data_IF_792538951214
#
_entry.id   IF_792538951214
#
_cell.length_a   1.000
_cell.length_b   1.000
_cell.length_c   1.000
_cell.angle_alpha   90.00
_cell.angle_beta   90.00
_cell.angle_gamma   90.00
#
_symmetry.space_group_name_H-M   'P 1'
#
loop_
_entity.id
_entity.type
_entity.pdbx_description
1 polymer ?
#
# COMPACT_ATOMS: atom_id res chain seq x y z
N UNK A 1 20.86 6.08 -9.86
CA UNK A 1 19.42 5.56 -9.01
C UNK A 1 19.07 4.02 -9.30
N UNK A 2 19.60 2.97 -8.36
CA UNK A 2 18.49 1.80 -8.40
C UNK A 2 17.14 1.29 -7.56
N UNK A 3 16.53 1.07 -8.49
CA UNK A 3 14.84 0.86 -7.66
C UNK A 3 14.78 -0.65 -7.92
N UNK A 4 13.80 -1.01 -6.36
CA UNK A 4 13.64 -2.44 -6.07
C UNK A 4 12.70 -2.61 -5.96
N UNK A 5 11.81 -3.24 -6.43
CA UNK A 5 10.66 -3.80 -5.56
C UNK A 5 10.72 -4.84 -4.56
N UNK A 6 10.11 -4.41 -3.41
CA UNK A 6 9.88 -5.42 -2.25
C UNK A 6 8.78 -5.57 -1.63
N UNK A 7 8.21 -6.81 -1.40
CA UNK A 7 6.90 -7.31 -1.10
C UNK A 7 7.41 -7.90 0.62
N UNK A 8 6.69 -7.05 1.43
CA UNK A 8 6.98 -7.65 3.20
C UNK A 8 5.34 -8.22 3.42
N UNK A 9 5.25 -9.48 3.71
CA UNK A 9 4.27 -10.00 3.91
C UNK A 9 4.21 -10.11 5.06
N UNK A 10 3.30 -9.99 5.93
CA UNK A 10 3.40 -10.23 7.82
C UNK A 10 4.36 -10.07 8.52
N UNK A 11 4.95 -9.00 8.56
CA UNK A 11 6.09 -8.51 9.11
C UNK A 11 6.37 -9.37 10.61
N UNK A 12 5.45 -9.40 11.37
CA UNK A 12 5.34 -10.49 12.44
C UNK A 12 6.16 -11.56 12.61
N UNK A 13 5.96 -12.28 11.49
CA UNK A 13 6.57 -13.69 10.56
C UNK A 13 7.74 -13.48 10.36
N UNK A 14 8.50 -12.62 10.17
CA UNK A 14 9.94 -12.73 9.29
C UNK A 14 11.18 -12.45 10.13
N UNK A 15 11.69 -13.64 10.03
CA UNK A 15 12.72 -13.41 11.01
C UNK A 15 14.26 -12.92 9.95
N UNK A 16 14.23 -12.49 8.53
CA UNK A 16 14.98 -12.48 7.63
C UNK A 16 15.85 -11.08 7.61
N UNK A 17 17.15 -10.97 8.67
CA UNK A 17 17.67 -10.09 9.02
C UNK A 17 17.24 -8.44 8.06
N UNK A 18 17.31 -8.72 6.75
CA UNK A 18 17.60 -8.03 5.56
C UNK A 18 15.98 -7.19 5.47
N UNK A 19 15.46 -8.61 5.86
CA UNK A 19 13.87 -7.79 5.52
C UNK A 19 13.25 -7.12 6.98
N UNK A 20 13.62 -7.37 7.94
CA UNK A 20 13.48 -6.63 9.29
C UNK A 20 14.37 -5.04 9.65
N UNK A 21 15.08 -5.40 9.10
CA UNK A 21 15.70 -3.80 8.56
C UNK A 21 15.03 -3.20 7.80
N UNK A 22 14.82 -3.27 6.55
CA UNK A 22 13.81 -2.67 5.40
C UNK A 22 12.43 -2.38 6.07
N UNK A 23 11.81 -3.22 7.02
CA UNK A 23 10.55 -3.25 7.38
C UNK A 23 10.73 -1.90 8.30
N UNK A 24 11.44 -2.16 8.94
CA UNK A 24 12.28 -0.85 10.03
C UNK A 24 12.58 0.64 9.70
N UNK A 25 12.92 0.70 8.63
CA UNK A 25 13.14 1.94 8.22
C UNK A 25 11.94 2.53 7.64
N UNK A 26 11.38 1.52 7.03
CA UNK A 26 10.24 1.67 6.22
C UNK A 26 8.96 2.44 7.28
N UNK A 27 9.05 2.34 8.42
CA UNK A 27 8.50 2.56 9.75
C UNK A 27 8.46 3.74 9.92
N UNK A 28 9.45 4.35 9.55
CA UNK A 28 10.17 5.24 9.95
C UNK A 28 10.08 6.41 8.76
N UNK A 29 10.43 6.07 7.76
CA UNK A 29 9.95 6.49 6.60
C UNK A 29 8.66 7.00 6.19
N UNK A 30 7.67 6.44 6.89
CA UNK A 30 6.31 6.53 7.14
C UNK A 30 5.90 7.25 8.31
N UNK A 31 6.88 7.50 9.22
CA UNK A 31 6.72 8.50 10.37
C UNK A 31 7.02 9.98 10.11
N UNK A 32 8.21 9.18 9.72
CA UNK A 32 8.40 10.80 9.02
C UNK A 32 7.28 11.76 8.02
N UNK A 33 7.30 11.02 7.27
CA UNK A 33 6.09 11.55 6.22
C UNK A 33 4.66 11.98 6.72
N UNK A 34 4.46 11.34 7.52
CA UNK A 34 2.98 11.89 8.36
C UNK A 34 3.43 13.37 8.51
N UNK A 35 4.50 13.01 9.57
CA UNK A 35 4.93 14.33 10.81
C UNK A 35 5.08 15.33 9.80
N UNK A 36 6.05 15.28 8.91
CA UNK A 36 5.54 16.85 8.05
C UNK A 36 4.28 17.07 7.54
N UNK A 37 3.24 16.73 7.39
CA UNK A 37 2.11 17.09 7.12
C UNK A 37 1.31 17.38 8.10
N UNK A 38 1.35 15.98 9.46
CA UNK A 38 0.61 16.03 10.61
C UNK A 38 1.06 16.67 12.10
N UNK A 39 2.28 16.91 11.97
CA UNK A 39 3.06 17.11 13.29
C UNK A 39 3.27 16.13 14.06
N UNK A 40 2.57 15.79 15.35
CA UNK A 40 2.85 14.74 16.40
C UNK A 40 0.94 14.83 16.49
N UNK A 41 0.03 14.65 15.57
CA UNK A 41 -1.21 14.35 16.30
C UNK A 41 -1.48 13.32 15.37
N UNK A 42 -0.46 12.80 14.56
CA UNK A 42 -1.59 10.90 14.16
C UNK A 42 0.07 10.37 14.29
N UNK A 43 -0.19 9.31 15.05
CA UNK A 43 0.59 7.94 14.94
C UNK A 43 0.35 7.03 13.48
N UNK A 44 1.36 6.90 12.34
CA UNK A 44 0.99 6.54 11.30
C UNK A 44 0.62 4.99 11.46
N UNK A 45 1.86 4.78 12.26
CA UNK A 45 2.00 3.33 12.65
C UNK A 45 0.69 2.60 13.46
N UNK A 46 0.47 2.05 13.29
CA UNK A 46 -0.86 0.77 13.65
C UNK A 46 -0.44 -1.05 13.56
N UNK A 47 -1.40 -1.32 14.53
CA UNK A 47 -1.23 -2.79 14.28
C UNK A 47 -1.42 -3.90 13.54
N UNK A 48 -2.21 -3.06 11.86
CA UNK A 48 -2.11 -3.96 10.64
C UNK A 48 -0.45 -3.75 9.89
N UNK A 49 0.16 -2.77 10.27
CA UNK A 49 1.46 -2.42 9.77
C UNK A 49 2.75 -3.73 10.54
N UNK A 50 1.71 -4.83 11.27
CA UNK A 50 2.77 -5.82 11.78
C UNK A 50 2.33 -7.03 11.02
N UNK A 51 0.81 -7.04 10.15
CA UNK A 51 0.42 -8.20 9.82
C UNK A 51 -0.46 -8.08 8.53
N UNK A 52 -0.28 -6.73 7.94
CA UNK A 52 -0.86 -6.03 6.38
C UNK A 52 0.26 -6.75 5.89
N UNK A 53 0.09 -6.66 4.26
CA UNK A 53 1.50 -6.78 2.73
C UNK A 53 1.63 -5.51 2.90
N UNK A 54 3.31 -5.20 3.05
CA UNK A 54 3.75 -4.06 2.19
C UNK A 54 4.67 -3.90 1.14
N UNK A 55 4.05 -2.85 0.09
CA UNK A 55 4.85 -2.45 -1.05
C UNK A 55 5.49 -1.48 -0.56
N UNK A 56 7.43 -1.88 -1.03
CA UNK A 56 7.97 -0.66 -0.60
C UNK A 56 9.09 -0.36 -2.04
N UNK A 57 8.77 0.27 -2.59
CA UNK A 57 9.91 0.94 -3.72
C UNK A 57 10.94 1.36 -3.01
N UNK A 58 12.07 0.30 -3.18
CA UNK A 58 13.27 0.76 -2.62
C UNK A 58 14.28 1.19 -3.28
N UNK A 59 15.59 2.62 -3.22
CA UNK A 59 16.87 2.31 -3.50
C UNK A 59 17.77 1.07 -2.96
N UNK A 60 18.24 0.78 -4.10
CA UNK A 60 19.76 -0.01 -3.78
C UNK A 60 20.72 0.76 -3.80
N UNK A 61 21.18 0.84 -2.70
CA UNK A 61 22.84 1.79 -2.62
C UNK A 61 23.77 0.96 -3.40
N UNK A 62 24.97 1.43 -3.49
CA UNK A 62 26.34 0.57 -3.79
C UNK A 62 26.88 -0.18 -3.09
N UNK A 63 26.76 -0.22 -1.72
CA UNK A 63 26.39 -1.22 -0.57
C UNK A 63 25.78 -2.51 -0.26
N UNK A 64 24.60 -2.46 -1.02
CA UNK A 64 23.40 -3.29 -1.12
C UNK A 64 22.33 -3.04 -0.17
N UNK A 65 23.04 -1.67 0.57
CA UNK A 65 21.50 -1.90 1.45
C UNK A 65 20.61 -1.27 0.81
N UNK A 66 19.36 -1.36 1.15
CA UNK A 66 18.06 -0.87 0.65
C UNK A 66 17.42 0.54 1.81
N UNK A 67 17.47 1.33 0.85
CA UNK A 67 16.37 2.60 1.65
C UNK A 67 14.96 3.36 1.09
N UNK A 68 14.11 2.57 1.98
CA UNK A 68 12.86 2.73 1.27
C UNK A 68 12.22 4.10 0.83
N UNK A 69 11.53 4.18 -0.46
CA UNK A 69 11.54 5.70 -1.06
C UNK A 69 10.17 5.28 -1.52
N UNK A 70 9.30 4.69 -1.23
CA UNK A 70 7.87 5.08 -1.17
C UNK A 70 7.40 3.44 -0.75
N UNK A 71 6.19 3.40 0.32
CA UNK A 71 5.46 2.64 0.16
C UNK A 71 3.49 2.42 0.28
N UNK A 72 3.18 1.51 -0.16
CA UNK A 72 1.74 1.40 1.09
C UNK A 72 1.67 0.41 1.40
N UNK A 73 0.49 0.00 2.28
CA UNK A 73 0.19 -1.35 3.26
C UNK A 73 -1.06 -1.54 2.59
N UNK A 74 -1.38 -3.29 2.27
CA UNK A 74 -2.66 -3.67 1.65
C UNK A 74 -3.23 -4.76 3.05
N UNK A 75 -3.94 -4.23 3.78
CA UNK A 75 -4.49 -5.58 4.31
C UNK A 75 -5.93 -6.55 4.12
N UNK A 76 -5.89 -7.51 4.01
CA UNK A 76 -7.31 -8.17 3.72
C UNK A 76 -8.33 -8.27 4.53
N UNK A 77 -9.16 -8.48 4.67
CA UNK A 77 -10.50 -8.48 5.59
C UNK A 77 -10.11 -10.26 5.98
N UNK A 78 -9.65 -10.95 5.53
CA UNK A 78 -9.34 -12.24 6.11
C UNK A 78 -7.79 -12.28 6.40
N UNK A 79 -7.04 -11.74 7.19
CA UNK A 79 -6.04 -11.38 7.55
C UNK A 79 -6.63 -10.63 8.94
N UNK A 80 -7.17 -9.41 8.64
CA UNK A 80 -8.14 -9.18 9.42
C UNK A 80 -8.70 -9.83 10.94
N UNK A 81 -9.64 -10.35 10.41
CA UNK A 81 -10.26 -12.15 10.89
C UNK A 81 -9.62 -12.77 11.63
N UNK A 82 -8.32 -13.31 11.23
CA UNK A 82 -7.24 -14.24 11.76
C UNK A 82 -6.64 -13.81 12.82
N UNK A 83 -5.92 -12.25 12.81
CA UNK A 83 -5.69 -11.75 13.86
C UNK A 83 -6.53 -11.08 14.95
N UNK A 84 -8.03 -11.35 15.39
CA UNK A 84 -8.94 -11.04 15.52
C UNK A 84 -8.95 -9.35 15.96
N UNK A 85 -8.58 -8.57 14.68
CA UNK A 85 -8.14 -6.79 14.72
C UNK A 85 -9.18 -6.40 13.75
N UNK A 86 -9.99 -5.83 14.16
CA UNK A 86 -11.68 -5.42 13.38
C UNK A 86 -10.71 -4.77 11.99
N UNK A 87 -11.63 -4.65 10.93
CA UNK A 87 -11.03 -4.34 9.56
C UNK A 87 -11.08 -2.94 9.25
N UNK A 88 -10.13 -2.23 9.61
CA UNK A 88 -9.85 -0.76 9.36
C UNK A 88 -11.03 -0.32 8.98
N UNK A 89 -11.34 0.11 7.16
CA UNK A 89 -12.38 0.36 6.61
C UNK A 89 -13.74 0.77 7.49
N UNK A 90 -14.20 -0.38 7.74
CA UNK A 90 -15.53 -0.80 8.77
C UNK A 90 -15.62 0.17 9.97
N UNK A 91 -14.13 0.15 10.92
CA UNK A 91 -14.18 0.83 11.83
C UNK A 91 -14.05 2.12 11.73
N UNK A 92 -13.09 3.17 10.41
CA UNK A 92 -13.34 4.09 10.24
C UNK A 92 -14.61 4.60 9.82
N UNK A 93 -15.59 3.90 9.23
CA UNK A 93 -16.94 4.41 8.58
C UNK A 93 -18.01 4.10 9.68
N UNK A 94 -17.74 3.17 11.07
CA UNK A 94 -18.50 3.73 11.72
C UNK A 94 -18.28 4.98 12.57
N UNK A 95 -16.89 5.10 12.76
CA UNK A 95 -16.50 6.24 13.79
C UNK A 95 -17.01 7.68 13.07
N UNK A 96 -17.36 7.59 11.74
CA UNK A 96 -18.19 8.79 11.04
C UNK A 96 -19.62 8.48 10.84
N UNK A 97 -20.52 7.32 11.27
CA UNK A 97 -21.69 7.08 11.40
C UNK A 97 -22.08 6.48 9.96
N UNK A 98 -21.26 6.34 8.97
CA UNK A 98 -21.14 5.63 7.29
C UNK A 98 -21.34 4.45 7.70
N UNK A 99 -21.36 3.96 8.37
CA UNK A 99 -21.36 2.12 9.08
C UNK A 99 -22.52 1.45 8.15
N UNK A 100 -23.70 2.26 8.11
CA UNK A 100 -25.15 1.91 7.90
C UNK A 100 -25.50 1.98 6.65
N UNK A 101 -24.40 2.70 5.39
CA UNK A 101 -24.74 2.83 4.21
C UNK A 101 -25.07 1.30 3.57
N UNK A 102 -25.93 1.20 2.67
CA UNK A 102 -26.15 -0.09 2.03
C UNK A 102 -25.19 -0.56 1.26
N UNK A 103 -24.18 0.33 0.09
CA UNK A 103 -23.37 -0.01 -0.73
C UNK A 103 -22.24 -0.33 0.20
N UNK A 104 -21.84 0.14 1.77
CA UNK A 104 -21.00 0.03 2.50
C UNK A 104 -21.02 -1.45 3.45
N UNK A 105 -22.32 -1.93 3.09
CA UNK A 105 -22.65 -3.41 4.42
C UNK A 105 -22.69 -4.37 3.03
N UNK A 106 -22.82 -3.80 1.82
CA UNK A 106 -22.88 -4.81 0.60
C UNK A 106 -21.39 -5.50 0.46
N UNK A 107 -20.84 -4.44 0.25
CA UNK A 107 -19.42 -4.79 0.34
C UNK A 107 -18.61 -5.47 1.53
N UNK A 108 -18.77 -5.33 2.43
CA UNK A 108 -17.99 -5.77 4.13
C UNK A 108 -18.97 -6.73 4.13
N UNK A 109 -20.20 -7.50 4.10
CA UNK A 109 -20.80 -8.57 4.69
C UNK A 109 -20.59 -9.35 3.22
N UNK A 110 -19.78 -8.99 1.85
CA UNK A 110 -19.44 -10.00 0.70
C UNK A 110 -18.64 -11.28 1.22
N UNK A 111 -19.38 -12.57 0.82
CA UNK A 111 -18.49 -13.45 1.01
C UNK A 111 -16.60 -13.40 -0.11
N UNK A 112 -17.09 -12.52 -1.18
CA UNK A 112 -15.77 -12.61 -1.66
C UNK A 112 -14.48 -11.77 -0.77
N UNK A 113 -13.34 -11.83 -1.00
CA UNK A 113 -12.22 -10.87 -0.04
C UNK A 113 -12.05 -9.70 -0.67
N UNK A 114 -12.02 -8.75 -0.03
CA UNK A 114 -11.69 -7.23 -0.01
C UNK A 114 -10.43 -7.17 0.75
N UNK A 115 -9.67 -6.15 0.67
CA UNK A 115 -8.69 -5.72 1.18
C UNK A 115 -9.22 -4.23 1.13
N UNK A 116 -8.02 -3.79 1.97
CA UNK A 116 -8.25 -2.36 2.19
C UNK A 116 -6.38 -1.63 1.70
N UNK A 117 -6.69 -1.13 0.89
CA UNK A 117 -5.54 -0.43 0.46
C UNK A 117 -4.96 1.13 1.31
N UNK A 118 -3.85 1.00 2.07
CA UNK A 118 -3.61 2.66 2.65
C UNK A 118 -1.71 2.78 3.01
N UNK A 119 -1.73 3.76 3.96
CA UNK A 119 -0.73 4.34 4.13
C UNK A 119 0.57 4.61 3.48
N UNK A 120 -0.59 5.03 2.21
CA UNK A 120 0.92 5.67 0.99
C UNK A 120 1.75 6.73 1.28
N UNK A 121 2.93 6.44 0.90
CA UNK A 121 4.21 7.30 2.14
C UNK A 121 5.07 7.34 0.90
N UNK A 122 5.01 8.57 0.58
CA UNK A 122 6.65 8.59 0.10
C UNK A 122 8.05 9.11 1.20
N UNK A 123 9.23 8.30 1.14
CA UNK A 123 9.94 9.24 2.45
C UNK A 123 10.56 10.44 2.04
N UNK A 124 10.25 11.45 3.06
CA UNK A 124 10.74 12.77 2.39
C UNK A 124 11.91 13.04 2.51
N UNK A 125 12.89 12.55 2.62
CA UNK A 125 14.67 12.16 2.54
C UNK A 125 14.73 12.24 1.15
N UNK A 126 13.80 11.89 0.21
CA UNK A 126 14.15 11.95 -1.54
C UNK A 126 13.50 13.09 -2.08
N UNK A 127 14.12 14.14 -2.73
CA UNK A 127 14.26 15.03 -3.49
C UNK A 127 13.01 14.67 -4.91
N UNK A 128 11.48 15.53 -4.58
CA UNK A 128 10.50 15.47 -5.35
C UNK A 128 10.69 16.15 -6.27
N UNK A 129 11.42 15.90 -7.05
CA UNK A 129 10.84 16.55 -8.65
C UNK A 129 9.96 15.99 -8.81
N UNK A 130 8.96 16.45 -9.91
CA UNK A 130 7.88 16.20 -10.83
C UNK A 130 8.14 14.84 -11.55
N UNK A 131 9.24 15.01 -12.10
CA UNK A 131 9.69 13.58 -12.59
C UNK A 131 9.85 12.35 -11.73
N UNK A 132 10.77 12.17 -10.62
CA UNK A 132 10.86 11.39 -9.54
C UNK A 132 9.19 11.07 -8.81
N UNK A 133 8.30 11.98 -8.88
CA UNK A 133 7.17 11.67 -8.21
C UNK A 133 6.10 10.94 -9.02
N UNK A 134 6.31 11.36 -10.07
CA UNK A 134 5.75 10.56 -11.72
C UNK A 134 6.30 9.11 -11.78
N UNK A 135 7.69 8.94 -11.22
CA UNK A 135 8.08 7.54 -11.76
C UNK A 135 7.17 6.65 -10.26
N UNK A 136 7.38 7.72 -9.40
CA UNK A 136 7.27 7.01 -8.08
C UNK A 136 5.20 6.09 -8.42
N UNK A 137 4.52 7.40 -8.70
CA UNK A 137 3.33 7.12 -8.80
C UNK A 137 3.23 5.34 -10.28
N UNK A 138 4.42 5.50 -10.94
CA UNK A 138 4.13 4.18 -11.79
C UNK A 138 4.13 2.91 -11.04
N UNK A 139 5.26 2.92 -10.48
CA UNK A 139 5.81 1.97 -9.43
C UNK A 139 3.99 1.63 -8.41
N UNK A 140 3.37 2.51 -7.95
CA UNK A 140 2.53 2.24 -7.75
C UNK A 140 1.51 1.40 -8.28
N UNK A 141 1.37 2.55 -9.67
CA UNK A 141 0.23 1.97 -10.56
C UNK A 141 0.78 0.11 -10.76
N UNK A 142 2.11 -0.24 -11.30
CA UNK A 142 2.59 -1.35 -11.14
C UNK A 142 2.09 -2.55 -10.36
N UNK A 143 1.70 -2.04 -9.16
CA UNK A 143 1.43 -2.85 -7.80
C UNK A 143 -0.34 -3.20 -8.09
N UNK A 144 -0.84 -1.84 -7.95
CA UNK A 144 -2.62 -1.76 -8.32
C UNK A 144 -3.00 -2.57 -9.32
N UNK A 145 -1.97 -2.87 -10.42
CA UNK A 145 -2.34 -3.83 -11.86
C UNK A 145 -2.21 -4.77 -11.35
N UNK A 146 -1.10 -5.71 -10.63
CA UNK A 146 -0.53 -6.68 -10.98
C UNK A 146 -0.11 -7.30 -9.58
N UNK A 147 -0.41 -6.83 -8.30
CA UNK A 147 -0.90 -7.55 -6.72
C UNK A 147 -1.92 -7.84 -7.03
N UNK A 148 -3.27 -7.47 -7.31
CA UNK A 148 -4.54 -7.81 -6.83
C UNK A 148 -4.64 -9.17 -7.52
N UNK A 149 -4.39 -9.20 -9.03
CA UNK A 149 -4.31 -10.63 -9.45
C UNK A 149 -3.53 -12.06 -9.15
N UNK A 150 -2.49 -11.22 -8.77
CA UNK A 150 -1.24 -12.23 -8.22
C UNK A 150 -1.96 -12.96 -7.23
N UNK A 151 -2.27 -12.36 -5.36
CA UNK A 151 -2.76 -12.42 -4.91
C UNK A 151 -4.81 -12.79 -4.73
N UNK A 152 -5.11 -12.82 -6.14
CA UNK A 152 -6.02 -13.69 -6.11
C UNK A 152 -7.42 -12.98 -5.56
N UNK A 153 -6.93 -11.64 -5.20
CA UNK A 153 -7.90 -10.31 -4.54
C UNK A 153 -8.77 -9.51 -5.62
N UNK A 154 -10.58 -9.88 -5.50
CA UNK A 154 -11.10 -9.55 -6.43
C UNK A 154 -11.43 -7.76 -6.06
N UNK A 155 -11.34 -7.48 -5.30
CA UNK A 155 -11.52 -6.32 -5.00
C UNK A 155 -11.10 -5.55 -3.71
N UNK A 156 -10.68 -4.23 -3.88
CA UNK A 156 -10.14 -3.60 -2.49
C UNK A 156 -10.83 -2.23 -2.69
N UNK A 157 -10.61 -1.40 -0.67
CA UNK A 157 -11.31 -0.40 -0.69
C UNK A 157 -9.84 0.09 -0.65
N UNK A 158 -9.93 1.87 -0.66
CA UNK A 158 -9.23 2.94 0.01
C UNK A 158 -9.84 4.36 0.39
N UNK A 159 -9.23 4.42 1.14
CA UNK A 159 -9.71 6.01 1.57
C UNK A 159 -8.53 6.92 0.89
N UNK A 160 -9.49 7.70 -0.32
CA UNK A 160 -8.53 8.77 -1.31
C UNK A 160 -8.72 10.23 -0.47
N UNK A 161 -7.73 10.73 0.31
CA UNK A 161 -7.20 11.79 0.70
C UNK A 161 -7.53 13.03 -0.51
N UNK A 162 -8.29 14.03 -0.54
CA UNK A 162 -8.59 14.98 -1.33
C UNK A 162 -7.56 16.06 -1.36
N UNK A 163 -7.06 16.63 -0.65
CA UNK A 163 -6.02 17.32 -0.37
C UNK A 163 -4.42 16.90 -0.99
N UNK A 164 -4.41 15.34 -1.26
CA UNK A 164 -3.20 14.87 -1.64
C UNK A 164 -3.62 14.19 -3.13
N UNK A 165 -4.84 14.81 -3.70
CA UNK A 165 -5.39 14.02 -5.05
C UNK A 165 -5.98 12.72 -5.16
N UNK A 166 -5.57 12.01 -3.97
CA UNK A 166 -5.53 10.09 -4.06
C UNK A 166 -6.94 9.72 -4.48
N UNK A 167 -7.71 10.67 -4.15
CA UNK A 167 -9.12 10.12 -4.80
C UNK A 167 -8.99 10.43 -6.38
N UNK A 168 -8.28 11.29 -6.88
CA UNK A 168 -8.13 11.51 -8.20
C UNK A 168 -7.59 10.64 -8.99
N UNK A 169 -6.34 10.00 -7.83
CA UNK A 169 -6.10 8.62 -8.63
C UNK A 169 -6.35 7.60 -8.50
N UNK A 170 -7.26 7.24 -7.40
CA UNK A 170 -7.98 5.92 -7.77
C UNK A 170 -9.12 5.97 -8.16
N UNK A 171 -9.69 7.11 -8.73
CA UNK A 171 -10.78 7.39 -9.93
C UNK A 171 -10.19 7.36 -11.28
N UNK A 172 -8.55 7.52 -11.23
CA UNK A 172 -7.97 7.14 -12.66
C UNK A 172 -7.92 5.57 -12.85
N UNK A 173 -7.89 4.79 -11.48
CA UNK A 173 -7.84 3.36 -11.85
C UNK A 173 -9.17 2.85 -11.84
N UNK A 174 -9.96 3.75 -12.17
CA UNK A 174 -11.02 2.70 -12.29
C UNK A 174 -12.12 2.80 -10.79
N UNK A 175 -11.71 3.27 -9.86
CA UNK A 175 -12.05 3.24 -8.43
C UNK A 175 -13.62 4.12 -8.87
N UNK A 176 -14.49 3.26 -7.82
CA UNK A 176 -16.36 4.50 -7.94
C UNK A 176 -15.79 4.24 -6.23
N UNK A 177 -16.13 6.02 -5.90
CA UNK A 177 -16.91 6.33 -5.08
C UNK A 177 -18.00 5.44 -4.04
N UNK A 178 -17.61 5.15 -3.07
CA UNK A 178 -19.19 3.92 -2.38
C UNK A 178 -19.37 5.44 -0.97
N UNK A 179 -18.94 5.93 -0.38
CA UNK A 179 -18.78 6.84 0.83
C UNK A 179 -18.71 7.82 -0.12
N UNK A 180 -19.47 9.18 -0.21
CA UNK A 180 -19.22 10.60 -0.74
C UNK A 180 -18.72 11.41 0.78
N UNK A 181 -17.99 12.46 0.16
CA UNK A 181 -16.68 13.54 0.99
C UNK A 181 -16.96 13.17 2.03
N UNK A 182 -16.05 12.86 3.56
CA UNK A 182 -16.49 12.86 4.90
C UNK A 182 -15.16 13.21 5.06
N UNK A 183 -15.32 13.82 6.47
CA UNK A 183 -14.04 14.45 7.12
C UNK A 183 -13.92 13.02 7.80
N UNK A 184 -12.43 12.95 8.24
CA UNK A 184 -11.76 11.85 9.70
C UNK A 184 -11.10 12.46 10.45
N UNK A 185 -11.43 12.68 11.85
CA UNK A 185 -11.28 13.24 12.89
C UNK A 185 -10.25 12.68 12.92
N UNK A 186 -9.80 11.17 12.67
CA UNK A 186 -8.54 10.17 13.26
C UNK A 186 -7.02 10.86 11.96
N UNK A 187 -7.66 11.47 11.74
CA UNK A 187 -6.32 12.11 10.48
C UNK A 187 -6.81 13.38 10.24
N UNK A 188 -6.26 14.36 11.58
CA UNK A 188 -6.38 15.58 11.82
C UNK A 188 -8.04 15.93 10.61
N UNK A 189 -8.84 16.05 10.76
CA UNK A 189 -10.10 16.40 10.14
C UNK A 189 -9.78 16.26 8.80
N UNK A 190 -9.01 15.83 8.03
CA UNK A 190 -9.20 15.38 6.52
C UNK A 190 -9.91 14.65 5.64
N UNK A 191 -10.27 15.69 4.40
CA UNK A 191 -11.60 15.13 3.97
C UNK A 191 -11.24 14.20 2.91
N UNK A 192 -11.76 12.93 3.09
CA UNK A 192 -11.71 11.60 2.04
C UNK A 192 -12.86 10.97 1.78
N UNK A 193 -12.35 10.17 0.57
CA UNK A 193 -13.61 9.70 -0.38
C UNK A 193 -13.39 8.54 0.65
N UNK A 194 -14.51 6.88 -0.21
CA UNK A 194 -14.13 5.97 0.36
C UNK A 194 -14.55 5.61 -1.08
N UNK A 195 -13.41 4.73 -1.92
CA UNK A 195 -13.22 4.29 -2.83
C UNK A 195 -13.21 2.74 -3.02
N UNK A 196 -14.05 2.24 -4.02
CA UNK A 196 -14.26 0.69 -4.42
C UNK A 196 -13.38 0.76 -5.76
N UNK A 197 -12.04 -0.43 -6.13
CA UNK A 197 -11.91 -0.92 -7.02
C UNK A 197 -12.32 -2.04 -7.05
N UNK A 198 -13.80 -2.34 -7.90
CA UNK A 198 -14.54 -3.81 -7.71
C UNK A 198 -13.64 -4.80 -8.74
N UNK A 199 -13.14 -3.86 -9.83
CA UNK A 199 -12.27 -5.08 -11.17
C UNK A 199 -10.85 -4.98 -10.95
N UNK A 200 -10.04 -5.14 -10.07
CA UNK A 200 -8.72 -4.96 -10.26
C UNK A 200 -7.87 -5.88 -11.14
N UNK A 201 -8.71 -6.61 -12.19
CA UNK A 201 -8.03 -7.34 -12.66
C UNK A 201 -8.02 -6.70 -14.30
N UNK A 202 -9.20 -5.93 -14.03
CA UNK A 202 -9.35 -5.05 -15.90
C UNK A 202 -9.01 -3.51 -15.23
N UNK A 203 -7.81 -3.09 -14.90
CA UNK A 203 -7.62 -1.87 -14.63
C UNK A 203 -7.81 -1.14 -16.04
N UNK A 204 -8.08 0.77 -15.73
CA UNK A 204 -7.91 1.13 -17.29
C UNK A 204 -6.57 0.98 -17.98
N UNK A 205 -7.14 0.76 -19.54
CA UNK A 205 -5.73 0.45 -20.52
C UNK A 205 -4.35 1.25 -20.42
N UNK A 206 -4.18 2.55 -20.02
CA UNK A 206 -3.15 3.84 -19.26
C UNK A 206 -2.66 2.76 -18.48
N UNK A 207 -3.23 2.64 -17.74
CA UNK A 207 -2.14 1.86 -16.60
C UNK A 207 -1.50 0.43 -16.90
N UNK A 208 -2.57 -0.60 -17.43
CA UNK A 208 -1.90 -1.92 -18.31
C UNK A 208 -0.26 -1.36 -18.96
N UNK A 209 -0.21 -0.08 -19.34
CA UNK A 209 0.82 0.24 -20.60
C UNK A 209 1.99 0.64 -19.13
N UNK A 210 1.74 1.07 -18.28
CA UNK A 210 2.73 1.60 -16.92
C UNK A 210 3.05 0.33 -16.98
N UNK A 211 2.33 -0.83 -15.95
CA UNK A 211 2.21 -1.89 -15.37
C UNK A 211 3.20 -2.76 -16.58
N UNK A 212 2.74 -3.08 -17.92
CA UNK A 212 3.85 -3.35 -18.57
C UNK A 212 5.18 -2.98 -18.91
N UNK A 213 5.72 -1.70 -19.09
CA UNK A 213 6.81 -0.69 -18.84
C UNK A 213 7.37 -1.30 -17.56
N UNK A 214 7.18 -1.43 -16.89
CA UNK A 214 7.82 -2.24 -15.47
C UNK A 214 7.73 -3.02 -15.19
N UNK A 215 7.29 -4.14 -15.95
CA UNK A 215 6.78 -5.75 -15.91
C UNK A 215 7.79 -6.48 -15.34
N UNK A 216 9.43 -6.18 -15.57
CA UNK A 216 10.50 -6.41 -15.27
C UNK A 216 11.34 -5.99 -13.86
N UNK A 217 10.44 -5.22 -13.68
CA UNK A 217 10.86 -4.61 -12.42
C UNK A 217 9.95 -5.64 -11.34
N UNK A 218 8.66 -5.53 -11.29
CA UNK A 218 7.82 -6.77 -10.99
C UNK A 218 7.89 -7.99 -11.06
N UNK A 219 8.48 -8.56 -12.15
CA UNK A 219 8.91 -9.63 -12.35
C UNK A 219 10.56 -10.12 -10.99
N UNK A 220 11.03 -9.34 -11.26
CA UNK A 220 12.34 -9.08 -10.37
C UNK A 220 12.27 -8.55 -8.92
N UNK A 221 11.03 -8.27 -8.53
CA UNK A 221 10.49 -8.37 -6.80
C UNK A 221 11.04 -8.79 -6.08
N UNK A 222 11.37 -8.43 -5.38
CA UNK A 222 12.16 -9.62 -4.09
C UNK A 222 10.74 -9.76 -2.61
N UNK A 223 10.54 -11.14 -2.05
CA UNK A 223 8.88 -11.33 -1.61
C UNK A 223 9.99 -12.29 -0.30
N UNK A 224 9.36 -11.31 1.09
CA UNK A 224 9.49 -11.84 1.85
C UNK A 224 8.15 -11.84 2.69
N UNK A 225 7.96 -13.67 2.83
CA UNK A 225 6.08 -14.06 3.39
C UNK A 225 6.75 -14.96 4.00
N UNK A 226 5.63 -15.68 4.81
CA UNK A 226 5.91 -16.49 6.08
C UNK A 226 5.69 -18.07 5.25
N UNK A 227 4.87 -17.92 4.05
CA UNK A 227 4.62 -19.25 3.08
C UNK A 227 5.79 -19.10 2.25
N UNK A 228 6.26 -18.44 2.18
CA UNK A 228 7.19 -18.41 0.97
C UNK A 228 8.58 -18.79 1.67
N UNK A 229 9.06 -19.81 1.85
CA UNK A 229 10.21 -20.48 2.24
C UNK A 229 11.44 -21.17 1.30
N UNK A 230 10.90 -20.25 0.06
CA UNK A 230 12.05 -20.60 -0.92
C UNK A 230 12.98 -20.04 -0.60
N UNK A 231 14.44 -21.18 -1.01
CA UNK A 231 15.53 -20.79 -0.67
C UNK A 231 15.80 -19.92 -2.34
N UNK A 232 15.35 -18.85 -2.43
CA UNK A 232 15.70 -17.93 -3.60
C UNK A 232 17.48 -17.23 -2.92
N UNK A 233 18.62 -18.19 -3.72
CA UNK A 233 20.05 -17.72 -3.18
C UNK A 233 19.46 -16.37 -3.17
N UNK A 234 20.12 -15.52 -2.43
CA UNK A 234 20.32 -13.82 -2.83
C UNK A 234 21.94 -14.43 -3.42
N UNK A 235 21.40 -14.16 -4.93
CA UNK A 235 22.82 -13.47 -6.05
C UNK A 235 22.64 -11.81 -5.76
N UNK A 236 23.27 -11.72 -4.21
CA UNK A 236 24.16 -10.75 -4.24
C UNK A 236 25.17 -10.57 -4.79
N UNK A 237 24.76 -9.69 -6.10
CA UNK A 237 25.50 -8.92 -6.89
C UNK A 237 27.03 -8.37 -6.30
N UNK A 238 27.74 -9.37 -6.52
CA UNK A 238 28.85 -8.76 -6.03
C UNK A 238 29.10 -7.23 -6.60
N UNK A 239 29.28 -6.06 -6.15
CA UNK A 239 29.63 -4.78 -6.80
C UNK A 239 30.97 -5.23 -8.05
N UNK A 240 30.71 -4.79 -9.07
CA UNK A 240 31.49 -4.94 -9.66
C UNK A 240 32.65 -3.01 -9.86
#
# INVERSE_FOLDING_TARGET
MKLQIVIIDEPIHIENPIACQLWQKTLWAKEKGYRKHYQTSIMPIGVEDFFGTHYIVAEVKSNGNMEPVGMLKCVRRSQSERFSIPFAPAQMLKSVGKDRDENVQRILNSPDEVSYVSSWTTNPDYKKDAEFSALLKDYMTVYACNYFKDAKIPRWLAAGVTQFKMDKYLESLGGKEIVPEFSLPIIDNQTVRMMLIADPYNPPPEHLVVASTLQSAWDNRIIFSPNNTQKGAFNVVRAA
#
